data_IF_292349199408
#
_entry.id   IF_292349199408
#
_cell.length_a   1.000
_cell.length_b   1.000
_cell.length_c   1.000
_cell.angle_alpha   90.00
_cell.angle_beta   90.00
_cell.angle_gamma   90.00
#
_symmetry.space_group_name_H-M   'P 1'
#
loop_
_entity.id
_entity.type
_entity.pdbx_description
1 polymer ?
#
# COMPACT_ATOMS: atom_id res chain seq x y z
N UNK A 1 -23.46 11.67 4.31
CA UNK A 1 -22.09 11.11 5.19
C UNK A 1 -21.81 11.22 6.07
N UNK A 2 -21.84 10.81 7.09
CA UNK A 2 -22.17 10.55 8.70
C UNK A 2 -21.02 11.07 9.24
N UNK A 3 -19.37 10.69 8.70
CA UNK A 3 -17.85 11.41 8.68
C UNK A 3 -18.14 12.68 8.77
N UNK A 4 -18.13 13.06 7.53
CA UNK A 4 -18.23 14.73 7.32
C UNK A 4 -19.57 15.44 8.47
N UNK A 5 -20.59 14.51 8.91
CA UNK A 5 -21.30 15.81 10.21
C UNK A 5 -20.81 15.39 11.32
N UNK A 6 -19.58 14.48 11.54
CA UNK A 6 -19.06 14.30 12.85
C UNK A 6 -17.95 15.58 12.66
N UNK A 7 -17.24 15.31 11.31
CA UNK A 7 -16.19 16.17 11.46
C UNK A 7 -16.28 17.61 11.57
N UNK A 8 -17.32 17.86 10.52
CA UNK A 8 -17.88 19.66 10.71
C UNK A 8 -18.34 20.16 11.21
N UNK A 9 -19.83 19.08 11.92
CA UNK A 9 -20.70 20.47 12.64
C UNK A 9 -20.36 19.29 13.99
N UNK A 10 -20.41 18.03 14.37
CA UNK A 10 -20.09 17.22 15.54
C UNK A 10 -19.07 17.60 16.64
N UNK A 11 -18.19 17.51 16.12
CA UNK A 11 -16.68 17.61 17.14
C UNK A 11 -16.40 19.60 16.88
N UNK A 12 -16.66 20.01 15.79
CA UNK A 12 -16.19 21.36 16.38
C UNK A 12 -17.80 22.02 17.24
N UNK A 13 -18.81 21.50 17.92
CA UNK A 13 -19.76 22.05 18.90
C UNK A 13 -19.45 20.90 19.98
N UNK A 14 -18.56 20.03 19.92
CA UNK A 14 -18.50 19.63 20.87
C UNK A 14 -17.06 20.31 21.41
N UNK A 15 -16.09 20.91 20.91
CA UNK A 15 -15.30 21.92 21.14
C UNK A 15 -15.44 23.32 22.03
N UNK A 16 -16.69 23.73 21.50
CA UNK A 16 -17.06 24.93 22.02
C UNK A 16 -17.77 25.26 23.00
N UNK A 17 -18.78 23.79 23.53
CA UNK A 17 -19.52 23.54 24.36
C UNK A 17 -19.01 23.74 26.01
N UNK A 18 -19.27 24.11 26.86
CA UNK A 18 -18.77 23.58 28.13
C UNK A 18 -19.83 22.68 28.23
N UNK A 19 -18.96 22.34 29.71
CA UNK A 19 -19.34 20.87 30.16
C UNK A 19 -21.47 20.94 30.63
N UNK A 20 -21.84 19.91 30.25
CA UNK A 20 -23.10 19.72 30.79
C UNK A 20 -24.10 19.41 30.14
N UNK A 21 -25.47 18.97 30.19
CA UNK A 21 -26.52 18.07 29.34
C UNK A 21 -26.30 17.73 27.75
N UNK A 22 -26.03 19.27 26.93
CA UNK A 22 -26.04 19.27 25.74
C UNK A 22 -24.65 18.53 24.84
N UNK A 23 -23.51 19.04 25.94
CA UNK A 23 -22.58 18.07 25.24
C UNK A 23 -22.46 16.61 25.94
N UNK A 24 -23.26 16.50 26.58
CA UNK A 24 -23.57 14.45 27.44
C UNK A 24 -24.39 14.04 26.07
N UNK A 25 -25.48 14.60 25.34
CA UNK A 25 -26.46 14.56 24.62
C UNK A 25 -25.15 13.79 22.89
N UNK A 26 -24.58 15.06 22.45
CA UNK A 26 -23.64 14.70 21.20
C UNK A 26 -22.67 13.61 21.66
N UNK A 27 -21.80 13.68 22.99
CA UNK A 27 -21.33 12.57 22.97
C UNK A 27 -22.16 10.90 22.88
N UNK A 28 -23.11 10.88 23.40
CA UNK A 28 -23.74 9.69 23.65
C UNK A 28 -24.17 9.66 22.05
N UNK A 29 -24.66 10.72 21.60
CA UNK A 29 -25.25 10.04 19.84
C UNK A 29 -23.70 9.93 19.21
N UNK A 30 -22.48 10.54 19.21
CA UNK A 30 -21.56 9.83 18.46
C UNK A 30 -21.09 8.33 18.99
N UNK A 31 -21.21 7.89 20.20
CA UNK A 31 -21.15 6.87 20.84
C UNK A 31 -21.96 5.78 19.79
N UNK A 32 -23.28 6.22 19.60
CA UNK A 32 -24.15 5.49 19.05
C UNK A 32 -23.82 5.47 17.23
N UNK A 33 -23.30 6.58 16.77
CA UNK A 33 -22.69 5.90 15.62
C UNK A 33 -21.38 5.29 15.24
N UNK A 34 -20.59 5.31 16.38
CA UNK A 34 -19.44 4.76 16.36
C UNK A 34 -19.58 2.79 16.99
N UNK A 35 -20.80 2.76 17.41
CA UNK A 35 -20.89 1.24 17.92
C UNK A 35 -21.45 0.64 17.09
N UNK A 36 -21.27 -0.62 16.44
CA UNK A 36 -21.83 -1.64 15.70
C UNK A 36 -23.42 -1.70 16.18
N UNK A 37 -24.39 -1.46 15.35
CA UNK A 37 -25.74 -1.66 15.66
C UNK A 37 -25.62 -3.55 16.47
N UNK A 38 -25.54 -3.96 17.74
CA UNK A 38 -25.64 -5.36 18.05
C UNK A 38 -26.98 -6.24 17.78
N UNK A 39 -27.76 -4.84 17.52
CA UNK A 39 -29.44 -5.28 16.98
C UNK A 39 -29.46 -5.91 15.62
N UNK A 40 -28.70 -5.80 14.73
CA UNK A 40 -28.42 -6.82 13.33
C UNK A 40 -28.04 -7.68 13.36
N UNK A 41 -28.26 -9.02 14.43
CA UNK A 41 -27.98 -10.38 14.50
C UNK A 41 -29.35 -10.89 13.65
N UNK A 42 -30.00 -11.16 12.13
CA UNK A 42 -30.62 -11.86 11.29
C UNK A 42 -30.16 -11.43 9.96
N UNK A 43 -29.65 -12.54 9.22
CA UNK A 43 -29.91 -12.80 7.52
C UNK A 43 -29.55 -11.42 6.85
N UNK A 44 -28.31 -11.48 6.33
CA UNK A 44 -28.06 -11.30 5.23
C UNK A 44 -26.47 -11.32 5.30
N UNK A 45 -25.95 -12.35 4.32
CA UNK A 45 -24.34 -12.51 3.88
C UNK A 45 -24.45 -11.56 3.12
N UNK A 46 -23.46 -10.38 2.86
CA UNK A 46 -23.35 -9.01 1.70
C UNK A 46 -23.49 -7.94 2.09
N UNK A 47 -22.99 -7.30 3.51
CA UNK A 47 -22.53 -5.91 3.54
C UNK A 47 -21.93 -5.91 4.47
N UNK A 48 -20.68 -5.46 3.59
CA UNK A 48 -19.59 -5.09 4.33
C UNK A 48 -19.83 -3.44 4.86
N UNK A 49 -20.98 -3.19 4.55
CA UNK A 49 -21.33 -1.60 5.49
C UNK A 49 -21.74 -1.43 6.58
N UNK A 50 -22.22 -2.88 7.39
CA UNK A 50 -23.10 -2.01 8.47
C UNK A 50 -22.52 -1.91 10.05
N UNK A 51 -21.00 -1.67 10.05
CA UNK A 51 -20.17 -1.87 11.52
C UNK A 51 -19.91 -0.90 12.06
N UNK A 52 -19.96 0.06 11.27
CA UNK A 52 -19.62 1.96 11.69
C UNK A 52 -20.16 2.77 10.93
N UNK A 53 -20.42 3.76 11.32
CA UNK A 53 -21.30 4.75 10.72
C UNK A 53 -20.25 6.02 10.67
N UNK A 54 -19.56 6.25 11.78
CA UNK A 54 -18.87 7.62 12.13
C UNK A 54 -18.13 7.02 13.05
N UNK A 55 -16.76 7.48 13.03
CA UNK A 55 -15.24 7.61 13.99
C UNK A 55 -15.10 8.60 14.79
N UNK A 56 -15.38 9.03 16.16
CA UNK A 56 -14.97 10.18 16.40
C UNK A 56 -13.33 10.34 16.77
N UNK A 57 -12.65 11.45 16.66
CA UNK A 57 -10.90 11.55 17.05
C UNK A 57 -10.87 11.03 17.93
N UNK A 58 -11.44 10.78 18.71
CA UNK A 58 -11.46 10.75 20.11
C UNK A 58 -11.21 8.99 20.19
N UNK A 59 -11.89 8.41 19.48
CA UNK A 59 -11.83 6.78 19.03
C UNK A 59 -11.13 6.64 17.82
N UNK A 60 -10.46 7.41 17.46
CA UNK A 60 -9.47 6.81 16.19
C UNK A 60 -8.30 7.29 16.89
N UNK A 61 -7.85 7.93 18.08
CA UNK A 61 -6.89 8.03 18.65
C UNK A 61 -6.76 7.07 19.77
N UNK A 62 -7.81 5.97 20.24
CA UNK A 62 -8.06 5.01 21.30
C UNK A 62 -7.34 4.32 20.30
N UNK A 63 -8.58 3.92 19.38
CA UNK A 63 -7.69 2.46 18.08
C UNK A 63 -6.98 2.53 17.96
N UNK A 64 -6.15 3.44 17.57
CA UNK A 64 -4.34 3.74 17.35
C UNK A 64 -3.83 3.52 18.36
N UNK A 65 -3.68 4.08 19.12
CA UNK A 65 -3.45 3.92 20.38
C UNK A 65 -3.19 2.04 21.06
N UNK A 66 -4.29 1.46 21.04
CA UNK A 66 -4.73 0.15 21.09
C UNK A 66 -3.91 -0.46 20.08
N UNK A 67 -3.53 -0.23 18.94
CA UNK A 67 -3.13 -0.92 17.94
C UNK A 67 -1.67 -0.81 18.31
N UNK A 68 -1.24 -0.01 18.48
CA UNK A 68 0.28 0.33 18.47
C UNK A 68 0.59 -0.27 19.35
N UNK A 69 0.33 -0.72 20.84
CA UNK A 69 0.43 -1.06 22.22
C UNK A 69 0.29 -2.91 21.97
N UNK A 70 -0.73 -3.08 20.75
CA UNK A 70 -1.15 -4.75 21.39
C UNK A 70 -0.84 -5.34 19.71
N UNK A 71 -0.14 -4.86 18.84
CA UNK A 71 -0.31 -4.99 17.33
C UNK A 71 1.04 -6.77 17.51
N UNK A 72 2.12 -6.70 18.33
CA UNK A 72 2.32 -8.23 18.41
C UNK A 72 1.79 -9.50 18.79
N UNK A 73 0.76 -8.65 19.85
CA UNK A 73 -0.16 -9.97 20.67
C UNK A 73 -1.12 -9.83 19.39
N UNK A 74 -1.87 -9.37 18.75
CA UNK A 74 -2.93 -9.81 17.88
C UNK A 74 -2.31 -10.60 16.57
N UNK A 75 -0.90 -10.27 15.92
CA UNK A 75 -0.45 -10.67 15.00
C UNK A 75 -0.23 -12.40 15.47
N UNK A 76 0.33 -12.22 16.89
CA UNK A 76 0.49 -13.67 16.97
C UNK A 76 -0.32 -14.46 16.79
N UNK A 77 -1.30 -14.03 17.72
CA UNK A 77 -3.19 -14.90 18.17
C UNK A 77 -3.43 -15.30 17.07
N UNK A 78 -3.37 -14.55 15.48
CA UNK A 78 -3.73 -14.71 14.27
C UNK A 78 -2.69 -15.80 13.38
N UNK A 79 -1.63 -15.54 13.85
CA UNK A 79 -0.72 -16.81 13.51
C UNK A 79 -0.64 -17.86 14.05
N UNK A 80 -1.35 -17.81 15.15
CA UNK A 80 -1.37 -19.47 16.21
C UNK A 80 -2.89 -19.96 15.31
N UNK A 81 -3.49 -19.02 14.96
CA UNK A 81 -5.30 -19.57 14.64
C UNK A 81 -5.12 -20.16 12.68
N UNK A 82 -4.45 -19.13 11.82
CA UNK A 82 -3.69 -19.61 10.90
C UNK A 82 -3.01 -20.60 10.78
N UNK A 83 -2.19 -21.36 11.83
CA UNK A 83 -1.28 -22.28 11.54
C UNK A 83 -1.59 -23.59 12.31
N UNK A 84 -2.58 -23.67 13.14
CA UNK A 84 -3.74 -24.38 13.81
C UNK A 84 -4.33 -25.59 12.97
N UNK A 85 -4.01 -26.63 12.78
CA UNK A 85 -5.04 -27.90 12.22
C UNK A 85 -6.02 -27.99 12.05
N UNK A 86 -6.53 -27.66 14.06
CA UNK A 86 -7.79 -28.02 14.06
C UNK A 86 -8.39 -26.92 14.15
N UNK A 87 -8.39 -25.94 13.59
CA UNK A 87 -9.29 -24.33 13.35
C UNK A 87 -9.72 -24.99 11.88
N UNK A 88 -11.40 -24.48 12.05
CA UNK A 88 -11.85 -24.24 10.69
C UNK A 88 -11.00 -23.73 9.68
N UNK A 89 -11.19 -24.28 8.16
CA UNK A 89 -10.45 -23.63 6.80
C UNK A 89 -10.88 -22.56 6.80
N UNK A 90 -12.04 -21.80 6.96
CA UNK A 90 -12.39 -20.22 6.29
C UNK A 90 -11.59 -19.62 7.42
N UNK A 91 -11.42 -20.20 8.86
CA UNK A 91 -11.02 -19.51 9.80
C UNK A 91 -9.16 -19.03 9.59
N UNK A 92 -9.05 -20.32 9.11
CA UNK A 92 -7.39 -20.32 8.85
C UNK A 92 -7.13 -19.39 7.75
N UNK A 93 -7.75 -19.75 6.56
CA UNK A 93 -7.51 -18.94 5.60
C UNK A 93 -8.16 -17.10 5.72
N UNK A 94 -8.70 -16.99 6.30
CA UNK A 94 -9.13 -15.39 6.91
C UNK A 94 -7.96 -15.13 7.76
N UNK A 95 -7.35 -15.59 8.67
CA UNK A 95 -6.43 -15.52 9.83
C UNK A 95 -5.35 -14.99 8.63
N UNK A 96 -4.91 -16.31 7.76
CA UNK A 96 -3.65 -15.98 7.01
C UNK A 96 -3.64 -15.06 6.04
N UNK A 97 -4.61 -14.66 5.33
CA UNK A 97 -4.80 -13.83 4.44
C UNK A 97 -4.89 -11.99 5.86
N UNK A 98 -4.86 -11.50 6.89
CA UNK A 98 -4.84 -10.54 7.64
C UNK A 98 -3.59 -10.72 8.38
N UNK A 99 -2.57 -12.03 8.37
CA UNK A 99 -1.42 -11.79 8.91
C UNK A 99 -0.45 -11.78 7.82
N UNK A 100 -1.13 -12.03 6.42
CA UNK A 100 -0.24 -11.61 4.86
C UNK A 100 0.04 -10.08 4.56
N UNK A 101 -1.19 -9.65 4.63
CA UNK A 101 -1.93 -7.62 4.79
C UNK A 101 -1.22 -7.02 5.97
N UNK A 102 -0.75 -7.19 7.29
CA UNK A 102 -0.59 -6.74 8.18
C UNK A 102 0.99 -6.78 8.09
N UNK A 103 1.69 -7.47 7.58
CA UNK A 103 2.79 -7.39 6.98
C UNK A 103 2.98 -6.93 5.51
N UNK A 104 2.14 -6.52 5.02
CA UNK A 104 2.46 -5.69 3.38
C UNK A 104 3.28 -4.66 4.06
N UNK A 105 4.24 -4.08 3.73
CA UNK A 105 5.11 -2.43 3.32
C UNK A 105 4.36 -2.00 1.86
N UNK A 106 3.44 -1.00 2.82
CA UNK A 106 2.82 -0.25 1.87
C UNK A 106 3.94 1.43 1.85
N UNK A 107 4.75 1.26 2.02
CA UNK A 107 5.90 1.91 1.98
C UNK A 107 6.01 3.18 0.68
N UNK A 108 6.22 4.02 0.00
CA UNK A 108 5.91 5.03 -0.79
C UNK A 108 7.64 4.97 -0.65
N UNK A 109 8.11 6.08 -2.12
CA UNK A 109 9.55 6.52 -2.47
C UNK A 109 9.07 7.62 -3.24
N UNK A 110 10.15 8.31 -2.93
CA UNK A 110 10.79 9.73 -3.45
C UNK A 110 11.67 9.22 -4.27
N UNK A 111 11.96 9.17 -5.92
CA UNK A 111 12.86 9.32 -7.25
C UNK A 111 13.65 10.61 -7.29
N UNK A 112 14.61 10.77 -6.78
CA UNK A 112 15.47 11.82 -6.81
C UNK A 112 16.56 11.60 -8.19
N UNK A 113 16.57 12.74 -8.99
CA UNK A 113 17.54 12.66 -10.36
C UNK A 113 18.48 14.22 -10.17
N UNK A 114 19.29 13.85 -10.10
CA UNK A 114 20.81 14.86 -9.64
C UNK A 114 20.37 15.75 -8.23
N UNK A 115 20.04 14.63 -7.25
CA UNK A 115 19.55 15.48 -5.55
C UNK A 115 17.89 15.99 -5.80
N UNK A 116 17.27 16.04 -7.07
CA UNK A 116 16.01 16.91 -7.13
C UNK A 116 15.07 16.07 -7.03
N UNK A 117 14.03 15.84 -5.93
CA UNK A 117 13.20 15.04 -6.24
C UNK A 117 12.18 15.39 -7.59
N UNK A 118 11.69 14.56 -8.08
CA UNK A 118 11.08 14.35 -9.80
C UNK A 118 9.97 14.01 -9.72
N UNK A 119 9.64 12.96 -8.82
CA UNK A 119 8.99 11.62 -8.44
C UNK A 119 8.37 11.83 -7.30
N UNK A 120 7.45 11.80 -6.57
CA UNK A 120 6.89 11.90 -5.14
C UNK A 120 5.92 10.27 -4.93
N UNK A 121 5.83 10.05 -3.43
CA UNK A 121 4.48 8.48 -3.41
C UNK A 121 4.40 7.95 -4.20
N UNK A 122 5.77 7.33 -4.99
CA UNK A 122 5.64 6.31 -5.95
C UNK A 122 5.70 4.95 -5.31
N UNK A 123 4.81 4.05 -5.53
CA UNK A 123 4.53 2.90 -4.85
C UNK A 123 5.27 1.74 -5.14
N UNK A 124 5.45 1.45 -4.20
CA UNK A 124 6.75 -0.25 -4.61
C UNK A 124 6.55 -0.66 -5.68
N UNK A 125 5.32 -1.20 -6.04
CA UNK A 125 4.85 -2.16 -7.32
C UNK A 125 5.64 -1.10 -9.14
N UNK A 126 5.48 0.63 -8.60
CA UNK A 126 5.69 1.05 -9.94
C UNK A 126 6.80 1.33 -9.82
N UNK A 127 7.77 1.20 -9.05
CA UNK A 127 9.46 1.73 -8.68
C UNK A 127 10.34 1.76 -9.90
N UNK A 128 10.45 0.46 -10.30
CA UNK A 128 10.86 0.46 -11.70
C UNK A 128 10.55 0.75 -13.12
N UNK A 129 9.16 1.04 -13.19
CA UNK A 129 8.52 1.99 -13.95
C UNK A 129 9.08 3.29 -14.10
N UNK A 130 8.98 4.04 -12.96
CA UNK A 130 8.94 5.35 -12.93
C UNK A 130 10.98 5.61 -12.67
N UNK A 131 11.21 4.75 -12.74
CA UNK A 131 13.00 4.91 -12.89
C UNK A 131 13.27 4.71 -14.02
N UNK A 132 12.30 4.30 -14.70
CA UNK A 132 13.01 4.08 -16.26
C UNK A 132 12.16 5.02 -17.33
N UNK A 133 11.57 5.46 -16.87
CA UNK A 133 11.01 6.84 -17.18
C UNK A 133 11.56 7.80 -17.05
N UNK A 134 11.99 8.11 -15.70
CA UNK A 134 12.91 9.35 -15.28
C UNK A 134 14.76 9.03 -16.46
N UNK A 135 14.76 7.96 -16.22
CA UNK A 135 16.07 7.59 -17.19
C UNK A 135 16.03 8.08 -18.94
N UNK A 136 15.07 7.55 -19.01
CA UNK A 136 14.48 7.63 -20.92
C UNK A 136 14.65 9.14 -20.34
N UNK A 137 13.45 9.89 -19.84
CA UNK A 137 13.60 11.58 -20.04
C UNK A 137 14.29 12.09 -20.15
N UNK A 138 15.45 11.75 -19.35
CA UNK A 138 16.87 12.22 -19.20
C UNK A 138 17.84 12.22 -20.35
N UNK A 139 17.50 11.21 -21.08
CA UNK A 139 17.80 11.13 -22.46
C UNK A 139 19.53 10.15 -22.29
N UNK A 140 19.07 9.45 -21.90
CA UNK A 140 19.84 7.82 -21.51
C UNK A 140 20.85 7.17 -22.74
N UNK A 141 22.04 6.83 -22.96
CA UNK A 141 22.18 6.35 -24.17
C UNK A 141 22.06 4.94 -24.37
N UNK A 142 22.11 4.65 -25.81
CA UNK A 142 21.56 2.84 -25.95
C UNK A 142 22.35 1.85 -24.97
N UNK A 143 23.56 2.21 -24.68
CA UNK A 143 24.28 1.44 -23.77
C UNK A 143 24.11 1.51 -22.56
N UNK A 144 23.53 2.38 -22.14
CA UNK A 144 22.83 2.38 -20.45
C UNK A 144 21.52 2.15 -20.65
N UNK A 145 20.86 2.10 -22.11
CA UNK A 145 19.42 1.36 -22.03
C UNK A 145 20.02 -0.05 -21.73
N UNK A 146 20.74 -0.92 -22.37
CA UNK A 146 20.71 -2.13 -22.68
C UNK A 146 21.54 -2.66 -21.06
N UNK A 147 21.89 -1.51 -20.19
CA UNK A 147 22.14 -2.02 -18.69
C UNK A 147 21.15 -1.85 -18.19
N UNK A 148 20.29 -0.85 -17.93
CA UNK A 148 18.77 -0.63 -17.38
C UNK A 148 17.99 -2.34 -17.97
N UNK A 149 17.81 -2.09 -19.03
CA UNK A 149 17.41 -3.22 -19.48
C UNK A 149 17.35 -5.10 -19.02
N UNK A 150 18.82 -5.14 -18.75
CA UNK A 150 19.23 -6.40 -18.43
C UNK A 150 20.00 -6.48 -16.51
N UNK A 151 19.05 -5.49 -16.60
CA UNK A 151 18.54 -5.07 -14.47
C UNK A 151 17.84 -6.58 -14.19
N UNK A 152 18.83 -7.42 -13.32
CA UNK A 152 17.81 -8.31 -12.41
C UNK A 152 17.80 -7.94 -10.91
N UNK A 153 17.46 -6.83 -10.55
CA UNK A 153 17.19 -6.74 -9.12
C UNK A 153 16.09 -7.19 -8.33
N UNK A 154 15.48 -7.42 -9.72
CA UNK A 154 13.73 -7.47 -9.36
C UNK A 154 13.88 -9.19 -9.53
N UNK A 155 14.77 -9.83 -9.63
CA UNK A 155 15.03 -11.54 -10.16
C UNK A 155 15.12 -11.53 -11.53
N UNK A 156 13.80 -11.34 -12.16
CA UNK A 156 13.64 -10.68 -13.60
C UNK A 156 14.56 -9.48 -14.40
N UNK A 157 14.48 -9.80 -16.00
CA UNK A 157 15.20 -8.86 -16.82
C UNK A 157 14.09 -7.46 -16.12
N UNK A 158 14.82 -6.33 -16.14
CA UNK A 158 14.06 -5.62 -15.47
C UNK A 158 13.02 -4.62 -16.40
N UNK A 159 13.10 -4.60 -18.19
CA UNK A 159 13.10 -4.41 -19.83
C UNK A 159 12.48 -5.61 -20.53
N UNK A 160 11.52 -6.16 -20.79
CA UNK A 160 10.97 -6.55 -21.82
C UNK A 160 10.46 -6.17 -22.84
N UNK A 161 10.70 -6.55 -24.54
CA UNK A 161 9.26 -6.35 -25.33
C UNK A 161 8.63 -7.52 -25.31
N UNK A 162 6.89 -7.43 -25.56
CA UNK A 162 5.99 -8.90 -25.70
C UNK A 162 6.97 -9.92 -26.19
N UNK A 163 7.30 -10.12 -27.24
CA UNK A 163 7.84 -11.04 -27.50
C UNK A 163 8.90 -11.78 -26.50
N UNK A 164 9.63 -10.99 -25.58
CA UNK A 164 10.72 -11.34 -24.98
C UNK A 164 9.64 -11.98 -23.33
N UNK A 165 8.47 -11.65 -23.70
CA UNK A 165 8.05 -12.32 -22.32
C UNK A 165 7.34 -13.99 -22.49
N UNK A 166 7.60 -14.53 -21.56
CA UNK A 166 7.09 -15.98 -21.56
C UNK A 166 6.08 -16.65 -20.88
N UNK A 167 5.47 -17.61 -21.47
CA UNK A 167 4.06 -17.77 -21.12
C UNK A 167 3.74 -17.55 -19.83
N UNK A 168 5.12 -18.47 -18.78
CA UNK A 168 5.03 -18.63 -17.64
C UNK A 168 4.75 -17.02 -17.00
N UNK A 169 5.37 -16.23 -17.03
CA UNK A 169 5.38 -14.71 -16.74
C UNK A 169 4.22 -13.83 -16.95
N UNK A 170 3.37 -14.28 -18.30
CA UNK A 170 2.36 -13.99 -18.33
C UNK A 170 1.25 -14.29 -17.92
N UNK A 171 1.06 -15.44 -17.70
CA UNK A 171 1.04 -16.23 -16.30
C UNK A 171 0.74 -15.43 -14.84
N UNK A 172 1.77 -15.22 -14.32
CA UNK A 172 2.09 -14.29 -13.30
C UNK A 172 2.22 -13.11 -13.46
N UNK A 173 1.22 -12.40 -14.32
CA UNK A 173 1.22 -10.99 -14.70
C UNK A 173 2.61 -10.27 -14.22
N UNK A 174 3.74 -10.98 -14.53
CA UNK A 174 5.00 -10.64 -13.77
C UNK A 174 5.69 -8.99 -14.56
N UNK A 175 5.65 -8.51 -15.44
CA UNK A 175 5.46 -7.16 -16.55
C UNK A 175 4.30 -6.79 -16.51
N UNK A 176 3.16 -7.27 -16.13
CA UNK A 176 1.75 -6.50 -15.96
C UNK A 176 1.28 -5.70 -17.90
N UNK A 177 1.89 -6.36 -18.62
CA UNK A 177 1.26 -5.88 -19.95
C UNK A 177 0.05 -5.40 -20.46
N UNK A 178 -0.88 -6.00 -19.30
CA UNK A 178 -2.33 -5.67 -19.39
C UNK A 178 -3.02 -4.41 -18.68
N UNK A 179 -2.30 -4.03 -17.85
CA UNK A 179 -2.31 -3.09 -16.54
C UNK A 179 -1.91 -1.93 -16.70
N UNK A 180 -0.47 -1.78 -17.34
CA UNK A 180 0.36 -0.80 -16.89
C UNK A 180 0.39 -0.19 -18.71
N UNK A 181 1.14 0.80 -18.65
CA UNK A 181 1.39 1.41 -20.27
C UNK A 181 2.80 1.06 -20.50
N UNK A 182 3.76 0.91 -21.67
CA UNK A 182 4.91 0.38 -21.79
C UNK A 182 5.58 1.36 -21.90
N UNK A 183 7.15 1.49 -21.39
CA UNK A 183 8.08 2.19 -21.98
C UNK A 183 8.47 2.59 -22.84
N UNK A 184 8.60 3.12 -23.59
CA UNK A 184 9.16 3.89 -25.17
C UNK A 184 10.79 3.98 -24.94
N UNK A 185 11.23 3.12 -25.80
CA UNK A 185 12.70 3.83 -26.13
C UNK A 185 13.06 3.36 -27.62
N UNK A 186 13.48 4.63 -28.28
CA UNK A 186 14.15 4.52 -29.86
C UNK A 186 13.12 3.82 -30.60
N UNK A 187 11.74 4.46 -30.12
CA UNK A 187 10.49 3.75 -30.37
C UNK A 187 10.08 2.37 -30.07
N UNK A 188 10.93 1.57 -29.64
CA UNK A 188 10.15 0.53 -29.15
C UNK A 188 9.56 -0.04 -28.04
N UNK A 189 8.65 -0.61 -27.59
CA UNK A 189 7.80 -0.49 -26.24
C UNK A 189 8.33 -1.70 -25.77
N UNK A 190 8.61 -1.36 -24.28
CA UNK A 190 9.29 -2.07 -23.31
C UNK A 190 8.24 -2.05 -22.17
N UNK A 191 7.89 -3.49 -21.25
CA UNK A 191 7.45 -3.99 -19.89
C UNK A 191 8.08 -3.72 -18.92
N UNK A 192 7.39 -3.36 -18.16
CA UNK A 192 8.60 -3.29 -16.65
C UNK A 192 8.24 -4.30 -15.77
N UNK A 193 9.29 -5.22 -15.02
CA UNK A 193 9.27 -6.56 -14.07
C UNK A 193 8.09 -5.17 -12.49
N UNK A 194 7.27 -5.72 -12.36
CA UNK A 194 6.81 -4.94 -10.81
C UNK A 194 7.27 -5.54 -9.87
N UNK A 195 7.96 -6.93 -9.29
CA UNK A 195 8.43 -7.51 -8.26
C UNK A 195 9.76 -6.98 -7.14
N UNK A 196 9.27 -5.64 -6.79
CA UNK A 196 9.96 -4.82 -5.84
C UNK A 196 9.29 -4.93 -4.31
N UNK A 197 10.09 -6.20 -3.57
CA UNK A 197 9.97 -6.10 -2.40
C UNK A 197 11.09 -5.86 -1.56
N UNK A 198 11.59 -6.12 -0.30
CA UNK A 198 12.04 -5.63 0.25
C UNK A 198 13.70 -5.86 0.39
N UNK A 199 14.02 -7.23 -0.29
CA UNK A 199 14.70 -8.11 -0.39
C UNK A 199 15.24 -7.69 -1.97
N UNK A 200 14.13 -6.56 -3.02
CA UNK A 200 14.97 -6.63 -4.00
C UNK A 200 14.95 -5.26 -4.48
N UNK A 201 14.73 -4.14 -3.74
CA UNK A 201 14.84 -2.72 -3.42
C UNK A 201 16.23 -2.28 -2.96
N UNK A 202 17.03 -2.93 -2.24
CA UNK A 202 18.17 -2.69 -1.72
C UNK A 202 19.36 -3.03 -3.03
N UNK A 203 18.61 -4.47 -3.74
CA UNK A 203 19.80 -4.62 -5.06
C UNK A 203 19.34 -3.32 -5.92
N UNK A 204 18.32 -2.98 -6.21
CA UNK A 204 18.11 -1.97 -7.36
C UNK A 204 18.73 -0.88 -6.73
N UNK A 205 18.88 -0.19 -5.51
CA UNK A 205 19.47 0.79 -5.08
C UNK A 205 21.17 0.76 -5.13
N UNK A 206 21.57 -0.58 -5.20
CA UNK A 206 22.64 -0.48 -5.35
C UNK A 206 23.33 -0.78 -6.95
N UNK A 207 22.64 -1.48 -7.59
CA UNK A 207 22.43 -1.16 -9.37
C UNK A 207 22.15 0.29 -10.18
N UNK A 208 21.46 1.02 -9.09
CA UNK A 208 21.41 2.42 -10.12
C UNK A 208 22.59 3.50 -9.23
N UNK A 209 23.33 3.14 -7.75
CA UNK A 209 24.20 3.54 -7.61
C UNK A 209 25.78 3.48 -8.14
N UNK A 210 25.45 1.98 -8.91
CA UNK A 210 26.82 1.84 -9.36
C UNK A 210 26.62 1.81 -11.29
N UNK A 211 25.52 2.43 -11.77
CA UNK A 211 25.02 2.27 -13.38
C UNK A 211 24.49 3.84 -13.59
N UNK A 212 23.85 4.49 -12.55
CA UNK A 212 22.66 5.41 -12.21
C UNK A 212 23.10 6.95 -11.75
N UNK A 213 24.51 6.85 -11.42
CA UNK A 213 24.83 7.89 -9.86
C UNK A 213 23.48 8.94 -9.94
N UNK A 214 23.54 9.21 -10.86
CA UNK A 214 22.07 10.50 -10.93
C UNK A 214 20.93 10.29 -9.74
N UNK A 215 20.76 9.12 -9.98
CA UNK A 215 18.85 8.27 -9.40
C UNK A 215 19.81 8.01 -8.07
N UNK A 216 18.47 8.37 -6.99
CA UNK A 216 18.54 8.12 -5.72
C UNK A 216 17.15 7.62 -5.89
N UNK A 217 17.07 6.81 -4.44
CA UNK A 217 15.54 6.41 -4.19
C UNK A 217 15.59 6.89 -2.67
N UNK A 218 14.78 7.70 -1.86
CA UNK A 218 14.22 8.21 -0.69
C UNK A 218 13.36 6.91 -0.22
N UNK A 219 13.17 6.29 1.06
CA UNK A 219 11.52 5.84 1.85
C UNK A 219 10.86 6.95 2.00
N UNK A 220 9.78 7.53 1.67
CA UNK A 220 9.08 8.20 2.15
C UNK A 220 7.84 7.49 3.19
N UNK A 221 8.37 7.68 4.58
CA UNK A 221 7.14 7.23 5.38
C UNK A 221 5.91 7.84 5.37
N UNK A 222 4.65 6.89 5.21
CA UNK A 222 3.42 7.08 5.03
C UNK A 222 3.31 8.43 6.47
N UNK A 223 2.98 9.86 6.33
CA UNK A 223 2.35 10.45 7.18
C UNK A 223 0.79 10.38 7.24
#
# INVERSE_FOLDING_TARGET
>A
NYQYIVDYLIEPALALLPSGNRRDFLSDYLRALSVPSVIAQSEKKDNKGDVIMAVSEHERNLLTGFWEKHKPLILAALYAISSDPNQDQELRDDADKIVRSGSKDFSTFAVLFDGKVVRRQVKKTALGREIANVLIESGITAEQFIQLKSDRSSSFSLLKTVAEITAAEKEYNRYRESKESPVVFDGTEYYVSGNWGDNNIPKLQDFLKKHFSMIKLEKEHAQ
#
